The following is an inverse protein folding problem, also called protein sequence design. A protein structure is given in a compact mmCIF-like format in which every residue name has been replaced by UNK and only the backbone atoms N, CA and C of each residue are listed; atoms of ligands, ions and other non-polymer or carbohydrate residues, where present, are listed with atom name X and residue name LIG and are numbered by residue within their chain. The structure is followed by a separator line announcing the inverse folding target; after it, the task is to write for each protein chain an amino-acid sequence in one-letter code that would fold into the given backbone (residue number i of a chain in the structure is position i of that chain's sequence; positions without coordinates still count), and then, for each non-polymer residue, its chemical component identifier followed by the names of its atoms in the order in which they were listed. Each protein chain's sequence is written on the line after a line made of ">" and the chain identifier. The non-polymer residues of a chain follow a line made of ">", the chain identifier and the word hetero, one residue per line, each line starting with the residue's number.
data_IF_392061373844
#
_entry.id   IF_392061373844
#
_cell.length_a   1.000
_cell.length_b   1.000
_cell.length_c   1.000
_cell.angle_alpha   90.00
_cell.angle_beta   90.00
_cell.angle_gamma   90.00
#
_symmetry.space_group_name_H-M   'P 1'
#
loop_
_entity.id
_entity.type
_entity.pdbx_description
1 polymer ?
#
# COMPACT_ATOMS: atom_id res chain seq x y z
N UNK A 1 -13.58 2.17 -12.91
CA UNK A 1 -14.18 0.79 -12.45
C UNK A 1 -14.95 -0.11 -13.84
N UNK A 2 -15.63 0.95 -14.17
CA UNK A 2 -17.11 -0.04 -14.95
C UNK A 2 -16.70 -0.48 -16.56
N UNK A 3 -16.27 0.07 -17.44
CA UNK A 3 -15.26 -0.14 -18.50
C UNK A 3 -14.47 -1.07 -18.21
N UNK A 4 -13.56 -1.14 -16.80
CA UNK A 4 -12.70 -2.26 -16.79
C UNK A 4 -13.65 -3.50 -16.55
N UNK A 5 -14.55 -3.74 -16.18
CA UNK A 5 -15.71 -4.77 -16.02
C UNK A 5 -16.48 -5.33 -17.26
N UNK A 6 -16.84 -3.97 -17.95
CA UNK A 6 -17.22 -4.46 -19.28
C UNK A 6 -16.15 -5.30 -19.97
N UNK A 7 -14.91 -4.89 -20.02
CA UNK A 7 -13.88 -5.40 -20.79
C UNK A 7 -13.56 -6.54 -20.57
N UNK A 8 -13.51 -6.77 -19.13
CA UNK A 8 -13.27 -8.25 -18.29
C UNK A 8 -14.01 -9.22 -18.42
N UNK A 9 -15.91 -8.77 -18.82
CA UNK A 9 -16.62 -9.93 -19.14
C UNK A 9 -16.61 -10.29 -20.65
N UNK A 10 -16.07 -9.75 -21.15
CA UNK A 10 -15.83 -10.19 -22.81
C UNK A 10 -14.78 -10.89 -23.11
N UNK A 11 -13.67 -10.71 -22.16
CA UNK A 11 -12.16 -11.09 -22.52
C UNK A 11 -12.24 -12.45 -21.61
N UNK A 12 -12.75 -12.49 -20.45
CA UNK A 12 -12.71 -13.57 -19.93
C UNK A 12 -13.12 -14.88 -19.87
N UNK A 13 -12.93 -15.64 -20.23
CA UNK A 13 -13.70 -17.39 -20.63
C UNK A 13 -14.67 -17.15 -19.63
N UNK A 14 -15.93 -18.21 -20.23
CA UNK A 14 -16.35 -18.79 -18.62
C UNK A 14 -15.74 -19.69 -18.01
N UNK A 15 -15.78 -19.70 -16.21
CA UNK A 15 -15.17 -20.20 -15.53
C UNK A 15 -13.55 -19.51 -15.26
N UNK A 16 -12.79 -18.54 -16.32
CA UNK A 16 -12.11 -17.89 -15.58
C UNK A 16 -12.22 -16.83 -14.94
N UNK A 17 -11.08 -16.56 -14.20
CA UNK A 17 -10.79 -15.58 -13.08
C UNK A 17 -10.30 -13.91 -13.35
N UNK A 18 -10.86 -12.94 -12.99
CA UNK A 18 -10.50 -11.78 -12.53
C UNK A 18 -9.53 -11.55 -11.17
N UNK A 19 -7.99 -11.66 -10.76
CA UNK A 19 -7.50 -11.26 -9.70
C UNK A 19 -6.88 -10.18 -10.05
N UNK A 20 -7.50 -9.22 -8.89
CA UNK A 20 -6.94 -8.05 -8.49
C UNK A 20 -6.57 -8.03 -7.15
N UNK A 21 -5.16 -7.48 -6.97
CA UNK A 21 -4.48 -7.37 -5.61
C UNK A 21 -3.91 -5.78 -5.60
N UNK A 22 -3.64 -5.31 -4.30
CA UNK A 22 -2.68 -4.40 -3.55
C UNK A 22 -2.32 -4.71 -2.87
N UNK A 23 -0.98 -3.74 -2.41
CA UNK A 23 -0.47 -3.46 -1.45
C UNK A 23 -1.04 -2.03 -0.13
N UNK A 24 -0.98 -1.64 0.60
CA UNK A 24 -0.46 -0.15 1.46
C UNK A 24 0.72 -0.12 1.12
N UNK A 25 1.20 1.66 1.35
CA UNK A 25 2.15 1.73 1.84
C UNK A 25 2.81 1.18 2.54
N UNK A 26 4.20 1.07 2.54
CA UNK A 26 5.23 0.55 3.46
C UNK A 26 5.05 1.57 5.02
N UNK A 27 4.75 1.10 5.60
CA UNK A 27 5.01 1.50 7.24
C UNK A 27 5.98 1.27 8.43
N UNK A 28 6.23 1.87 9.51
CA UNK A 28 6.98 1.58 10.51
C UNK A 28 6.59 0.27 11.18
N UNK A 29 6.98 -0.92 11.16
CA UNK A 29 6.21 -1.53 12.81
C UNK A 29 6.57 -1.48 14.10
N UNK A 30 5.51 -0.81 14.91
CA UNK A 30 6.10 -0.39 16.06
C UNK A 30 6.43 -1.05 17.23
N UNK A 31 6.06 -2.28 16.59
CA UNK A 31 6.59 -3.50 17.95
C UNK A 31 7.96 -4.27 17.61
N UNK A 32 8.82 -4.23 16.47
CA UNK A 32 9.60 -4.97 15.84
C UNK A 32 10.63 -3.65 15.91
N UNK A 33 10.09 -2.81 16.03
CA UNK A 33 11.35 -1.32 15.83
C UNK A 33 11.86 -0.79 16.92
N UNK A 34 12.57 -0.32 17.17
CA UNK A 34 13.29 0.44 18.35
C UNK A 34 12.63 2.08 18.58
N UNK A 35 11.89 2.38 19.87
CA UNK A 35 11.00 3.74 19.61
C UNK A 35 9.99 3.27 18.55
N UNK A 36 9.75 2.20 17.94
CA UNK A 36 8.63 2.60 16.91
C UNK A 36 7.37 3.02 17.02
N UNK A 37 6.71 3.10 17.80
CA UNK A 37 5.28 4.00 18.38
C UNK A 37 5.43 5.42 17.97
N UNK A 38 6.73 6.12 18.42
CA UNK A 38 6.74 7.28 18.21
C UNK A 38 7.51 7.45 17.08
N UNK A 39 8.57 6.81 16.26
CA UNK A 39 8.57 6.53 14.65
C UNK A 39 7.57 6.92 14.15
N UNK A 40 6.62 5.68 14.04
CA UNK A 40 5.48 5.25 12.93
C UNK A 40 4.57 7.01 13.19
N UNK A 41 4.09 7.15 14.72
CA UNK A 41 3.62 8.30 14.74
C UNK A 41 3.69 9.42 14.26
N UNK A 42 5.41 9.96 14.05
CA UNK A 42 6.43 11.18 13.60
C UNK A 42 5.85 11.23 12.07
N UNK A 43 6.13 9.94 11.63
CA UNK A 43 6.23 9.28 10.48
C UNK A 43 4.68 10.03 9.55
N UNK A 44 3.79 9.18 9.96
CA UNK A 44 2.32 9.43 9.71
C UNK A 44 1.84 11.04 9.93
N UNK A 45 2.39 11.42 10.73
CA UNK A 45 2.32 13.14 11.01
C UNK A 45 2.60 14.26 9.62
N UNK A 46 3.97 13.85 9.72
CA UNK A 46 4.63 14.26 8.48
C UNK A 46 4.01 13.87 7.11
N UNK A 47 3.64 12.44 6.64
CA UNK A 47 3.21 12.15 5.50
C UNK A 47 1.63 12.95 5.25
N UNK A 48 1.08 13.19 6.64
CA UNK A 48 -0.39 13.40 6.40
C UNK A 48 0.27 15.31 6.11
N UNK A 49 0.60 16.20 7.23
CA UNK A 49 0.96 17.04 7.23
C UNK A 49 1.38 17.69 5.25
N UNK A 50 2.68 17.24 5.10
CA UNK A 50 2.71 17.44 3.53
C UNK A 50 2.31 16.81 2.49
N UNK A 51 1.77 15.47 2.62
CA UNK A 51 1.49 15.12 1.17
C UNK A 51 0.19 14.76 0.61
N UNK A 52 -0.68 15.06 2.00
CA UNK A 52 -2.34 14.60 1.79
C UNK A 52 -3.01 14.99 0.67
N UNK A 53 -2.78 16.37 0.02
CA UNK A 53 -2.75 16.87 -0.74
C UNK A 53 -2.75 16.68 -2.24
N UNK A 54 -1.94 15.34 -2.40
CA UNK A 54 -1.36 15.22 -3.30
C UNK A 54 -1.28 13.77 -3.52
N UNK A 55 -2.42 13.40 -3.07
CA UNK A 55 -3.17 11.96 -3.14
C UNK A 55 -4.31 12.09 -3.76
N UNK A 56 -4.03 10.89 -4.78
CA UNK A 56 -5.77 10.56 -5.12
C UNK A 56 -6.63 9.64 -5.28
N UNK A 57 -7.76 9.36 -5.31
CA UNK A 57 -8.70 8.91 -4.76
C UNK A 57 -8.44 6.90 -5.57
N UNK A 58 -7.43 6.71 -6.55
CA UNK A 58 -6.80 5.28 -6.57
C UNK A 58 -6.00 5.00 -5.47
N UNK A 59 -4.94 6.28 -4.96
CA UNK A 59 -3.81 6.00 -3.62
C UNK A 59 -4.37 5.47 -2.30
N UNK A 60 -6.03 5.93 -2.41
CA UNK A 60 -6.72 5.74 -1.11
C UNK A 60 -7.09 4.23 -1.45
N UNK A 61 -7.65 4.18 -3.07
CA UNK A 61 -8.07 2.73 -3.09
C UNK A 61 -6.86 1.26 -2.54
N UNK A 62 -5.60 1.59 -2.97
CA UNK A 62 -4.90 1.11 -2.71
C UNK A 62 -4.30 0.56 -1.26
N UNK A 63 -4.32 1.81 -0.98
CA UNK A 63 -3.91 2.16 0.70
C UNK A 63 -5.06 1.13 1.96
N UNK A 64 -6.35 1.99 1.53
CA UNK A 64 -7.14 0.23 2.42
C UNK A 64 -7.56 -0.63 1.76
N UNK A 65 -6.69 -1.20 1.26
CA UNK A 65 -6.80 -2.57 0.72
C UNK A 65 -7.72 -2.90 -0.34
N UNK A 66 -8.70 -2.26 -1.43
CA UNK A 66 -9.35 -2.01 -2.02
C UNK A 66 -10.85 -2.22 -1.23
N UNK A 67 -10.94 -1.65 -0.32
CA UNK A 67 -12.56 -2.08 0.70
C UNK A 67 -13.43 -1.24 -0.24
N UNK A 68 -13.34 -0.23 -0.49
CA UNK A 68 -14.62 0.51 -1.46
C UNK A 68 -14.19 0.62 -3.17
N UNK A 69 -13.23 -0.55 -3.04
CA UNK A 69 -13.26 -1.13 -4.77
C UNK A 69 -14.39 -1.64 -5.52
N UNK A 70 -15.08 -0.35 -6.58
CA UNK A 70 -16.52 -1.21 -7.35
C UNK A 70 -16.10 -2.25 -7.75
N UNK A 71 -17.31 -3.10 -7.45
CA UNK A 71 -16.72 -4.29 -8.36
C UNK A 71 -18.03 -4.58 -9.36
N UNK A 72 -18.13 -5.59 -9.94
CA UNK A 72 -19.43 -5.59 -11.25
C UNK A 72 -20.24 -5.56 -10.82
N UNK A 73 -21.07 -5.80 -9.26
CA UNK A 73 -22.21 -6.04 -9.66
C UNK A 73 -22.39 -4.87 -8.00
N UNK A 74 -21.81 -3.42 -7.62
CA UNK A 74 -21.89 -2.89 -7.50
C UNK A 74 -21.66 -1.58 -8.00
N UNK A 75 -21.03 -1.47 -9.23
CA UNK A 75 -21.61 -0.31 -10.18
C UNK A 75 -22.76 0.25 -10.44
N UNK A 76 -23.01 1.54 -10.59
CA UNK A 76 -24.26 2.06 -11.32
C UNK A 76 -24.76 1.09 -12.25
N UNK A 77 -24.50 0.91 -12.99
CA UNK A 77 -24.45 -0.45 -13.90
C UNK A 77 -24.23 -1.54 -14.17
N UNK A 78 -25.06 -2.48 -13.16
CA UNK A 78 -24.43 -3.75 -12.65
C UNK A 78 -24.01 -4.61 -14.29
N UNK A 79 -22.24 -5.51 -14.56
CA UNK A 79 -21.96 -5.99 -15.45
C UNK A 79 -22.86 -7.38 -15.20
N UNK A 80 -23.68 -8.07 -15.58
CA UNK A 80 -23.49 -9.68 -15.89
C UNK A 80 -22.72 -10.37 -16.08
N UNK A 81 -22.87 -11.78 -15.96
CA UNK A 81 -21.85 -12.78 -16.47
C UNK A 81 -20.94 -13.17 -15.07
N UNK A 82 -20.54 -12.34 -13.96
CA UNK A 82 -19.73 -12.74 -12.72
C UNK A 82 -20.63 -13.18 -11.62
N UNK A 83 -19.84 -14.37 -11.14
CA UNK A 83 -20.62 -15.07 -10.10
C UNK A 83 -20.33 -14.21 -8.44
N UNK A 84 -21.15 -13.71 -8.14
CA UNK A 84 -20.85 -12.74 -6.38
C UNK A 84 -20.74 -13.62 -5.67
N UNK A 85 -21.29 -15.01 -5.70
CA UNK A 85 -21.49 -16.04 -4.18
C UNK A 85 -19.83 -16.59 -4.45
N UNK A 86 -19.51 -16.70 -5.53
CA UNK A 86 -17.53 -17.18 -5.72
C UNK A 86 -16.69 -16.03 -5.36
N UNK A 87 -17.23 -14.99 -4.81
CA UNK A 87 -16.14 -14.06 -4.89
C UNK A 87 -15.24 -13.88 -3.57
N UNK A 88 -14.72 -14.20 -3.81
CA UNK A 88 -13.18 -14.07 -2.72
C UNK A 88 -12.39 -12.53 -2.58
N UNK A 89 -12.20 -12.63 -1.29
CA UNK A 89 -11.58 -11.25 -0.53
C UNK A 89 -10.28 -11.98 0.78
N UNK A 90 -9.30 -12.24 0.18
CA UNK A 90 -8.01 -12.76 0.95
C UNK A 90 -7.65 -11.49 1.63
N UNK A 91 -6.84 -11.20 2.80
CA UNK A 91 -5.98 -10.48 3.20
C UNK A 91 -5.05 -10.80 3.99
N UNK A 92 -4.12 -10.31 3.83
CA UNK A 92 -3.03 -10.99 5.05
C UNK A 92 -2.36 -9.52 5.11
N UNK A 93 -3.15 -9.33 6.76
CA UNK A 93 -3.02 -8.00 7.81
C UNK A 93 -2.24 -8.71 8.93
N UNK A 94 -1.74 -7.82 9.72
CA UNK A 94 -0.40 -8.22 10.73
C UNK A 94 -1.44 -9.11 11.92
N UNK A 95 -2.49 -8.94 12.15
CA UNK A 95 -3.24 -9.63 13.12
C UNK A 95 -2.85 -11.90 12.77
N UNK A 96 -2.24 -11.55 11.65
CA UNK A 96 -1.91 -13.23 11.41
C UNK A 96 -0.53 -13.60 10.59
N UNK A 97 0.67 -12.74 11.70
CA UNK A 97 2.06 -12.94 11.16
C UNK A 97 2.10 -14.73 10.91
N UNK A 98 1.77 -15.07 9.39
CA UNK A 98 2.38 -16.90 9.03
C UNK A 98 3.24 -16.99 8.37
N UNK A 99 3.71 -18.37 7.66
CA UNK A 99 4.41 -18.32 6.65
C UNK A 99 4.14 -17.53 5.39
N UNK A 100 2.55 -17.90 5.39
CA UNK A 100 2.56 -17.26 3.75
C UNK A 100 2.86 -15.35 4.18
N UNK A 101 2.84 -14.94 5.30
CA UNK A 101 2.84 -13.19 4.86
C UNK A 101 4.63 -12.68 4.91
N UNK A 102 5.42 -14.15 5.27
CA UNK A 102 6.64 -14.05 5.13
C UNK A 102 7.13 -14.32 3.59
N UNK A 103 6.23 -14.89 2.95
CA UNK A 103 6.30 -15.55 1.33
C UNK A 103 6.02 -14.77 0.51
N UNK A 104 4.76 -13.32 1.05
CA UNK A 104 4.52 -12.16 0.15
C UNK A 104 5.81 -10.98 0.91
N UNK A 105 6.34 -11.25 1.43
CA UNK A 105 7.77 -10.11 1.45
C UNK A 105 6.49 -8.72 2.27
N UNK A 106 5.83 -9.00 3.23
CA UNK A 106 4.92 -7.95 3.77
C UNK A 106 5.83 -7.37 4.69
N UNK A 107 6.65 -7.80 5.46
CA UNK A 107 7.98 -7.52 6.38
C UNK A 107 9.22 -7.53 5.85
N UNK A 108 9.84 -5.97 5.96
CA UNK A 108 11.50 -5.98 5.51
C UNK A 108 12.45 -4.91 6.56
N UNK A 109 13.29 -5.68 6.98
CA UNK A 109 13.88 -4.92 7.84
C UNK A 109 15.19 -3.82 6.98
N UNK A 110 15.33 -2.59 7.35
CA UNK A 110 15.63 -1.85 6.30
C UNK A 110 16.29 -0.90 6.95
N UNK A 111 17.30 0.28 6.12
CA UNK A 111 17.87 1.28 6.98
C UNK A 111 17.22 2.73 6.82
N UNK A 112 16.98 3.52 7.08
CA UNK A 112 16.19 5.07 7.28
C UNK A 112 16.59 5.66 5.53
N UNK A 113 17.76 5.29 5.42
CA UNK A 113 18.36 5.64 3.70
C UNK A 113 17.24 4.74 2.67
N UNK A 114 17.31 3.41 3.22
CA UNK A 114 16.67 2.35 2.13
C UNK A 114 14.69 2.61 2.73
N UNK A 115 14.34 3.04 3.47
CA UNK A 115 12.91 3.61 3.79
C UNK A 115 12.72 4.87 3.10
N UNK A 116 13.55 5.65 3.18
CA UNK A 116 14.05 6.96 1.83
C UNK A 116 13.00 6.90 0.30
N UNK A 117 14.52 5.80 0.12
CA UNK A 117 14.50 5.51 -1.49
C UNK A 117 13.49 4.77 -1.68
N UNK A 118 12.41 4.35 -0.68
CA UNK A 118 11.06 3.63 -0.81
C UNK A 118 10.23 4.33 -0.86
N UNK A 119 10.51 5.15 -0.23
CA UNK A 119 9.40 6.31 -0.19
C UNK A 119 9.35 7.27 -0.94
N UNK A 120 10.69 7.29 -1.88
CA UNK A 120 10.73 8.39 -3.21
C UNK A 120 10.36 7.71 -4.43
N UNK A 121 9.69 6.36 -4.25
CA UNK A 121 9.12 6.47 -5.52
C UNK A 121 7.31 6.38 -5.54
N UNK A 122 6.97 6.89 -4.19
CA UNK A 122 5.80 7.50 -4.29
C UNK A 122 5.14 8.41 -5.00
N UNK A 123 4.17 7.82 -6.18
CA UNK A 123 3.16 9.28 -6.55
C UNK A 123 3.07 10.21 -6.29
N UNK A 124 2.32 10.54 -4.43
CA UNK A 124 2.67 11.49 -3.90
C UNK A 124 3.98 12.32 -3.73
N UNK A 125 4.86 11.74 -3.25
CA UNK A 125 6.20 11.90 -3.49
C UNK A 125 6.79 13.22 -4.79
N UNK A 126 6.42 12.17 -6.03
CA UNK A 126 7.02 12.46 -7.57
C UNK A 126 5.75 13.72 -7.81
N UNK A 127 4.65 13.97 -6.73
CA UNK A 127 3.93 15.49 -7.36
C UNK A 127 4.24 16.49 -6.34
N UNK A 128 4.77 16.37 -5.09
CA UNK A 128 5.17 16.79 -4.24
C UNK A 128 6.45 17.62 -4.44
N UNK A 129 7.55 16.74 -5.19
CA UNK A 129 8.35 17.32 -5.50
C UNK A 129 8.64 17.88 -6.88
N UNK A 130 7.36 17.80 -8.12
CA UNK A 130 6.81 18.61 -9.20
C UNK A 130 6.28 20.14 -8.70
N UNK A 131 5.80 20.09 -7.56
CA UNK A 131 5.74 21.52 -6.87
C UNK A 131 6.00 22.34 -5.97
N UNK A 132 7.40 21.77 -5.46
CA UNK A 132 8.56 22.27 -4.75
C UNK A 132 10.17 22.03 -5.19
N UNK A 133 10.42 22.45 -6.30
CA UNK A 133 11.53 22.16 -7.38
C UNK A 133 12.63 22.02 -6.48
N UNK A 134 12.55 23.33 -5.99
CA UNK A 134 13.96 24.16 -5.17
C UNK A 134 13.81 23.04 -3.84
N UNK A 135 12.90 22.35 -3.12
CA UNK A 135 13.01 21.68 -2.07
C UNK A 135 13.92 20.26 -2.74
N UNK A 136 13.27 19.81 -3.70
CA UNK A 136 13.65 18.16 -3.96
C UNK A 136 14.84 18.05 -4.06
N UNK A 137 14.84 16.36 -3.66
CA UNK A 137 16.32 16.32 -2.82
C UNK A 137 17.20 17.07 -2.26
N UNK A 138 17.19 18.37 -1.64
CA UNK A 138 17.54 18.67 -0.28
C UNK A 138 17.16 18.24 0.87
N UNK A 139 17.67 18.78 1.75
CA UNK A 139 17.36 18.19 2.97
C UNK A 139 15.77 18.57 3.06
N UNK A 140 15.70 19.62 2.40
CA UNK A 140 13.77 20.22 2.95
C UNK A 140 12.79 19.08 1.87
N UNK A 141 13.12 18.34 1.05
CA UNK A 141 12.96 16.79 0.39
C UNK A 141 11.92 16.58 1.80
N UNK A 142 10.43 15.91 1.51
CA UNK A 142 9.80 15.13 2.40
C UNK A 142 10.47 13.84 2.60
N UNK A 143 10.92 13.29 1.55
CA UNK A 143 11.11 11.69 2.03
C UNK A 143 12.39 12.12 3.08
N UNK A 144 13.47 12.61 2.87
CA UNK A 144 14.38 13.32 3.66
C UNK A 144 14.41 13.91 5.00
N UNK A 145 13.46 14.31 5.39
CA UNK A 145 12.58 14.76 6.72
C UNK A 145 12.36 13.23 7.45
N UNK A 146 11.54 12.81 6.49
CA UNK A 146 10.94 11.93 7.49
C UNK A 146 11.98 10.72 7.23
N UNK A 147 13.00 10.54 6.90
CA UNK A 147 14.53 10.14 7.14
C UNK A 147 15.39 10.46 8.34
N UNK A 148 15.53 11.75 8.41
CA UNK A 148 16.08 12.79 9.57
C UNK A 148 15.32 12.44 10.67
N UNK A 149 13.61 12.41 10.54
CA UNK A 149 13.03 12.42 12.19
C UNK A 149 13.33 10.71 12.47
N UNK A 150 13.40 9.90 11.19
CA UNK A 150 13.80 8.81 12.03
C UNK A 150 15.13 8.47 12.78
N UNK A 151 16.16 8.65 11.95
CA UNK A 151 17.08 8.83 12.42
C UNK A 151 17.19 9.49 13.80
N UNK A 152 16.83 10.69 14.62
CA UNK A 152 16.39 11.51 15.14
C UNK A 152 16.18 10.34 16.83
N UNK A 153 14.99 9.72 16.23
CA UNK A 153 14.17 8.93 17.56
C UNK A 153 14.61 7.71 17.67
N UNK A 154 15.64 7.48 16.54
CA UNK A 154 16.29 6.13 17.29
C UNK A 154 17.67 6.81 18.11
N UNK A 155 18.32 7.57 17.96
CA UNK A 155 19.33 8.23 18.48
C UNK A 155 18.97 9.03 19.86
N UNK A 156 17.77 9.03 20.16
CA UNK A 156 16.84 9.65 21.19
C UNK A 156 16.77 8.44 21.99
N UNK A 157 17.09 7.13 21.84
CA UNK A 157 16.81 6.02 22.76
C UNK A 157 18.44 5.01 22.29
N UNK A 158 19.44 6.03 22.06
CA UNK A 158 20.97 5.47 22.12
C UNK A 158 20.89 4.65 21.38
N UNK A 159 20.52 4.24 20.02
CA UNK A 159 21.17 4.19 18.79
C UNK A 159 22.28 4.73 18.11
N UNK A 160 23.46 4.35 17.74
CA UNK A 160 24.67 4.55 17.56
C UNK A 160 24.56 5.07 16.01
N UNK A 161 25.07 6.10 15.35
CA UNK A 161 25.14 6.24 13.78
C UNK A 161 25.52 5.24 12.97
N UNK A 162 24.91 5.07 11.93
CA UNK A 162 25.53 3.93 11.26
C UNK A 162 24.76 2.19 11.83
N UNK A 163 23.71 2.72 13.10
CA UNK A 163 23.44 1.09 13.57
C UNK A 163 21.63 1.16 13.22
N UNK A 164 21.11 2.05 12.75
CA UNK A 164 19.98 2.07 12.91
C UNK A 164 18.90 1.39 11.58
N UNK A 165 18.33 0.61 11.89
CA UNK A 165 17.57 -0.37 11.83
C UNK A 165 15.97 -0.28 12.07
N UNK A 166 15.00 -0.52 11.29
CA UNK A 166 13.76 -0.48 11.19
C UNK A 166 12.90 -1.61 10.57
N UNK A 167 11.88 -1.72 11.19
CA UNK A 167 11.40 -3.17 10.35
C UNK A 167 10.02 -2.45 9.32
N UNK A 168 10.04 -2.56 8.47
CA UNK A 168 8.99 -1.91 7.55
C UNK A 168 8.14 -2.67 7.57
N UNK A 169 6.85 -2.30 7.22
CA UNK A 169 5.85 -3.55 7.03
C UNK A 169 4.91 -2.68 5.57
N UNK A 170 3.86 -3.74 5.31
CA UNK A 170 3.00 -3.91 4.19
C UNK A 170 1.87 -4.57 4.25
N UNK A 171 0.84 -3.99 4.45
CA UNK A 171 -0.49 -5.26 4.42
C UNK A 171 -0.85 -5.88 2.33
N UNK A 172 -1.61 -6.89 2.62
CA UNK A 172 -1.88 -7.23 0.96
C UNK A 172 -3.12 -7.84 0.92
N UNK A 173 -3.88 -7.56 -0.22
CA UNK A 173 -5.10 -7.66 -0.21
C UNK A 173 -5.18 -8.80 -1.77
N UNK A 174 -5.86 -9.47 -1.99
CA UNK A 174 -6.48 -10.35 -2.97
C UNK A 174 -7.88 -10.37 -3.30
N UNK A 175 -8.30 -10.11 -4.48
CA UNK A 175 -9.50 -10.16 -4.59
C UNK A 175 -10.00 -11.07 -6.42
N UNK A 176 -10.55 -12.19 -5.97
CA UNK A 176 -11.10 -13.15 -6.79
C UNK A 176 -12.27 -12.69 -7.36
N UNK A 177 -12.89 -12.62 -8.90
CA UNK A 177 -14.09 -12.47 -9.40
C UNK A 177 -14.01 -13.38 -10.54
N UNK A 178 -15.19 -14.32 -10.35
CA UNK A 178 -15.10 -15.69 -11.01
C UNK A 178 -15.85 -15.22 -12.33
N UNK A 179 -15.77 -15.58 -13.40
CA UNK A 179 -16.47 -15.58 -14.46
C UNK A 179 -17.43 -16.77 -14.07
N UNK A 180 -18.95 -16.97 -14.18
CA UNK A 180 -19.78 -17.73 -14.38
C UNK A 180 -19.28 -19.00 -15.56
N UNK A 181 -19.44 -19.87 -15.53
CA UNK A 181 -19.48 -21.44 -16.29
C UNK A 181 -20.45 -21.13 -17.38
N UNK A 182 -20.18 -22.27 -18.33
CA UNK A 182 -21.22 -22.18 -19.49
C UNK A 182 -22.28 -23.09 -18.54
N UNK A 183 -23.68 -22.81 -18.91
CA UNK A 183 -24.98 -23.98 -18.19
C UNK A 183 -24.51 -24.72 -19.27
N UNK A 184 -24.52 -26.31 -18.60
CA UNK A 184 -24.10 -27.50 -19.65
C UNK A 184 -25.77 -27.40 -19.51
N UNK A 185 -26.73 -27.48 -20.64
CA UNK A 185 -27.77 -28.02 -21.18
C UNK A 185 -27.73 -29.05 -21.42
#
# INVERSE_FOLDING_TARGET
>A
MTQFWRSAARVVKAGGTVALWARTGMSVDPAKTLNGAAIKAAVEEILNSELHQYYKQGNTLTRDLYVDLPLPWTIKTPVTGFDKSGFIRKEWSHNTETSETEALGTGKTLTPEEFEKLMGTSSPVARWREANPDKAGTEEDVARKVRRRIESLLHEVGVEPGEELLRGRTEFVLLMVRKKGEERT
#
